data_IF_901982896327
#
_entry.id   IF_901982896327
#
_cell.length_a   1.000
_cell.length_b   1.000
_cell.length_c   1.000
_cell.angle_alpha   90.00
_cell.angle_beta   90.00
_cell.angle_gamma   90.00
#
_symmetry.space_group_name_H-M   'P 1'
#
loop_
_entity.id
_entity.type
_entity.pdbx_description
1 polymer ?
#
# COMPACT_ATOMS: atom_id res chain seq x y z
N UNK A 1 11.24 18.02 43.69
CA UNK A 1 11.30 17.63 42.37
C UNK A 1 9.84 18.43 41.84
N UNK A 2 10.01 19.10 40.80
CA UNK A 2 9.24 19.72 40.27
C UNK A 2 8.22 19.09 39.43
N UNK A 3 7.35 19.09 39.05
CA UNK A 3 6.27 17.83 38.55
C UNK A 3 6.25 18.73 36.81
N UNK A 4 6.58 17.55 36.18
CA UNK A 4 6.82 17.84 34.74
C UNK A 4 5.56 18.48 34.13
N UNK A 5 5.02 19.39 33.34
CA UNK A 5 4.19 19.71 32.86
C UNK A 5 3.63 18.77 31.73
N UNK A 6 2.29 18.98 31.15
CA UNK A 6 2.32 18.30 29.77
C UNK A 6 2.72 19.28 28.46
N UNK A 7 3.57 19.97 28.61
CA UNK A 7 4.53 20.68 27.78
C UNK A 7 5.37 19.97 27.38
N UNK A 8 5.67 18.95 28.27
CA UNK A 8 7.19 18.47 28.30
C UNK A 8 7.22 17.01 27.29
N UNK A 9 5.84 16.83 27.09
CA UNK A 9 5.63 15.66 26.46
C UNK A 9 6.50 15.49 24.52
N UNK A 10 6.67 14.15 24.89
CA UNK A 10 7.96 13.82 23.81
C UNK A 10 7.44 14.69 22.41
N UNK A 11 8.34 14.38 21.67
CA UNK A 11 8.28 15.07 20.30
C UNK A 11 7.29 14.49 19.34
N UNK A 12 7.40 12.91 19.60
CA UNK A 12 6.96 12.35 18.86
C UNK A 12 5.08 12.45 19.15
N UNK A 13 4.49 13.21 19.94
CA UNK A 13 3.03 13.45 19.89
C UNK A 13 2.67 14.60 19.42
N UNK A 14 3.43 15.01 19.66
CA UNK A 14 3.30 16.74 18.27
C UNK A 14 3.36 16.49 17.25
N UNK A 15 3.73 15.77 16.26
CA UNK A 15 4.41 15.25 15.24
C UNK A 15 2.91 15.05 14.62
N UNK A 16 2.38 14.10 15.08
CA UNK A 16 0.91 12.72 14.55
C UNK A 16 -0.37 14.12 14.90
N UNK A 17 -0.45 15.15 15.57
CA UNK A 17 -1.73 16.31 15.87
C UNK A 17 -2.10 16.35 14.58
N UNK A 18 -1.98 17.65 14.08
CA UNK A 18 -3.03 18.17 13.65
C UNK A 18 -3.26 18.28 12.43
N UNK A 19 -2.64 17.64 11.60
CA UNK A 19 -3.18 17.95 9.57
C UNK A 19 -4.15 16.79 9.87
N UNK A 20 -4.04 15.61 10.44
CA UNK A 20 -5.16 14.62 10.20
C UNK A 20 -6.43 14.61 10.90
N UNK A 21 -6.41 15.50 12.29
CA UNK A 21 -7.77 15.86 12.95
C UNK A 21 -8.49 17.33 12.83
N UNK A 22 -7.69 18.26 12.17
CA UNK A 22 -8.26 19.57 11.66
C UNK A 22 -8.76 19.52 10.16
N UNK A 23 -8.66 18.31 9.57
CA UNK A 23 -9.19 18.16 8.24
C UNK A 23 -10.78 17.41 7.99
N UNK A 24 -11.10 16.90 9.40
CA UNK A 24 -12.61 16.86 9.53
C UNK A 24 -13.22 18.51 9.40
N UNK A 25 -13.90 18.67 8.68
CA UNK A 25 -14.80 19.65 9.16
C UNK A 25 -15.70 19.17 10.02
N UNK A 26 -15.80 20.99 11.22
CA UNK A 26 -16.97 20.75 12.25
C UNK A 26 -18.55 19.90 11.46
N UNK A 27 -18.53 18.90 12.06
CA UNK A 27 -19.75 18.25 11.23
C UNK A 27 -21.01 19.16 11.96
N UNK A 28 -21.60 20.41 11.65
CA UNK A 28 -22.63 20.85 11.50
C UNK A 28 -23.87 19.81 12.09
N UNK A 29 -23.87 19.63 12.87
CA UNK A 29 -24.73 18.45 13.51
C UNK A 29 -26.49 18.11 12.61
N UNK A 30 -26.55 19.15 11.85
CA UNK A 30 -28.01 19.28 11.47
C UNK A 30 -27.91 18.64 9.41
N UNK A 31 -26.83 18.05 8.93
CA UNK A 31 -26.82 17.50 7.42
C UNK A 31 -25.31 16.87 7.30
N UNK A 32 -25.47 15.63 8.26
CA UNK A 32 -24.49 14.59 7.24
C UNK A 32 -25.07 14.07 5.95
N UNK A 33 -24.54 14.86 5.59
CA UNK A 33 -23.86 14.46 4.18
C UNK A 33 -23.23 13.01 4.29
N UNK A 34 -23.95 11.88 4.01
CA UNK A 34 -22.86 10.87 3.65
C UNK A 34 -21.65 10.91 3.07
N UNK A 35 -20.67 11.84 3.19
CA UNK A 35 -19.39 11.60 2.76
C UNK A 35 -18.87 11.02 2.14
N UNK A 36 -18.71 10.87 0.44
CA UNK A 36 -17.79 9.85 -0.51
C UNK A 36 -17.29 9.00 0.44
N UNK A 37 -17.82 7.88 1.23
CA UNK A 37 -16.62 6.31 1.52
C UNK A 37 -15.56 6.39 0.57
N UNK A 38 -14.30 6.90 1.27
CA UNK A 38 -13.05 6.22 0.87
C UNK A 38 -12.56 4.75 0.84
N UNK A 39 -12.37 4.19 0.15
CA UNK A 39 -11.96 2.95 -0.13
C UNK A 39 -11.21 2.32 1.16
N UNK A 40 -10.55 1.73 1.60
CA UNK A 40 -9.95 1.58 2.94
C UNK A 40 -8.65 0.59 1.67
N UNK A 41 -7.37 0.50 2.47
CA UNK A 41 -6.33 0.34 1.75
C UNK A 41 -5.76 -0.52 3.12
N UNK A 42 -5.36 -2.05 3.29
CA UNK A 42 -4.75 -2.24 4.38
C UNK A 42 -3.77 -2.86 3.90
N UNK A 43 -2.59 -2.38 4.43
CA UNK A 43 -1.31 -3.13 3.76
C UNK A 43 -0.28 -4.32 4.77
N UNK A 44 -0.12 -5.17 4.29
CA UNK A 44 1.03 -6.29 4.76
C UNK A 44 2.08 -5.66 5.49
N UNK A 45 2.58 -4.21 4.97
CA UNK A 45 4.14 -3.85 5.50
C UNK A 45 3.56 -2.30 6.10
N UNK A 46 4.04 -2.01 7.33
CA UNK A 46 3.91 -0.52 8.01
C UNK A 46 4.86 0.44 7.39
N UNK A 47 5.61 0.38 6.37
CA UNK A 47 6.33 1.57 6.06
C UNK A 47 6.06 1.74 4.52
N UNK A 48 6.77 1.20 3.68
CA UNK A 48 6.72 1.67 1.93
C UNK A 48 5.38 1.47 1.62
N UNK A 49 4.52 0.73 1.65
CA UNK A 49 3.25 1.06 1.22
C UNK A 49 2.58 1.86 1.69
N UNK A 50 2.11 2.12 3.14
CA UNK A 50 1.36 2.89 3.81
C UNK A 50 1.78 4.36 3.32
N UNK A 51 3.26 4.12 3.48
CA UNK A 51 3.90 6.18 3.06
C UNK A 51 3.46 5.94 1.06
N UNK A 52 3.77 5.34 0.39
CA UNK A 52 3.19 5.21 -1.00
C UNK A 52 1.95 5.94 -1.24
N UNK A 53 0.73 5.28 -0.33
CA UNK A 53 -0.87 5.58 -0.50
C UNK A 53 -0.99 6.59 0.75
N UNK A 54 -0.12 7.04 1.03
CA UNK A 54 -0.31 8.25 1.86
C UNK A 54 -0.30 9.48 0.67
N UNK A 55 1.24 9.66 -0.09
CA UNK A 55 1.75 10.11 -0.90
C UNK A 55 0.84 10.26 -2.21
N UNK A 56 -0.01 9.12 -2.42
CA UNK A 56 -0.79 9.35 -3.59
C UNK A 56 -2.06 10.44 -3.11
N UNK A 57 -2.44 10.03 -1.71
CA UNK A 57 -3.46 11.02 -1.54
C UNK A 57 -3.05 12.11 -0.99
N UNK A 58 -1.83 12.75 -1.16
CA UNK A 58 -1.61 13.86 -0.91
C UNK A 58 -1.18 14.85 -2.01
N UNK A 59 -1.09 13.74 -3.46
CA UNK A 59 -0.63 13.64 -4.77
C UNK A 59 -1.20 13.96 -5.77
N UNK A 60 -2.38 13.06 -5.78
CA UNK A 60 -3.09 12.93 -6.99
C UNK A 60 -4.74 13.23 -6.52
N UNK A 61 -5.53 12.84 -7.15
CA UNK A 61 -7.06 12.90 -6.81
C UNK A 61 -7.66 11.73 -6.12
N UNK A 62 -6.78 10.82 -6.22
CA UNK A 62 -7.14 10.01 -5.19
C UNK A 62 -7.29 9.15 -3.92
N UNK A 63 -7.95 9.08 -2.84
CA UNK A 63 -8.52 9.24 -1.77
C UNK A 63 -8.78 7.83 -1.21
N UNK A 64 -7.60 7.60 0.03
CA UNK A 64 -7.84 6.46 0.39
C UNK A 64 -8.32 6.67 1.84
N UNK A 65 -8.85 5.53 2.61
CA UNK A 65 -8.49 5.03 4.20
C UNK A 65 -7.70 4.23 4.39
N UNK A 66 -6.44 4.56 4.73
CA UNK A 66 -5.23 3.48 4.80
C UNK A 66 -4.87 3.41 5.89
N UNK A 67 -4.76 1.89 6.29
CA UNK A 67 -4.78 1.10 7.74
C UNK A 67 -3.19 0.29 7.40
N UNK A 68 -2.19 -0.11 8.50
CA UNK A 68 -2.60 1.08 9.74
C UNK A 68 -2.58 2.38 9.45
N UNK A 69 -2.50 2.89 10.57
CA UNK A 69 -2.94 4.42 10.91
C UNK A 69 -1.74 4.85 11.36
N UNK A 70 -0.91 3.99 11.95
CA UNK A 70 0.38 4.33 12.66
C UNK A 70 1.63 3.46 12.34
N UNK A 71 2.79 3.90 12.62
CA UNK A 71 3.71 2.94 12.51
C UNK A 71 4.55 1.99 13.47
N UNK A 72 4.73 0.85 13.03
CA UNK A 72 5.01 0.07 14.21
C UNK A 72 4.31 -0.88 14.36
N UNK A 73 2.91 -0.60 13.91
CA UNK A 73 1.57 -1.37 14.14
C UNK A 73 2.17 -3.03 13.73
N UNK A 74 1.68 -3.74 14.13
CA UNK A 74 2.09 -5.20 14.15
C UNK A 74 2.50 -5.54 12.41
N UNK A 75 3.22 -6.52 12.15
CA UNK A 75 3.24 -6.59 10.89
C UNK A 75 2.87 -8.46 10.08
N UNK A 76 1.99 -9.17 11.26
CA UNK A 76 1.70 -10.44 10.74
C UNK A 76 0.24 -10.16 10.06
N UNK A 77 1.02 -10.54 8.75
CA UNK A 77 -0.28 -9.95 7.39
C UNK A 77 -1.47 -10.43 7.68
N UNK A 78 -1.43 -11.89 7.82
CA UNK A 78 -3.18 -12.18 7.78
C UNK A 78 -3.93 -11.92 8.71
N UNK A 79 -3.48 -12.13 10.28
CA UNK A 79 -3.80 -11.58 11.30
C UNK A 79 -4.23 -10.28 11.49
N UNK A 80 -3.27 -9.19 11.07
CA UNK A 80 -3.35 -8.27 11.28
C UNK A 80 -4.37 -7.83 10.18
N UNK A 81 -4.74 -8.80 9.32
CA UNK A 81 -6.18 -8.24 8.02
C UNK A 81 -7.28 -8.61 8.56
N UNK A 82 -7.34 -9.42 9.06
CA UNK A 82 -8.39 -10.17 9.42
C UNK A 82 -9.20 -9.18 10.89
N UNK A 83 -8.16 -8.73 11.46
CA UNK A 83 -8.35 -7.68 12.83
C UNK A 83 -8.60 -6.52 11.90
N UNK A 84 -8.52 -6.14 11.25
CA UNK A 84 -8.98 -4.85 10.61
C UNK A 84 -10.04 -4.57 9.48
N UNK A 85 -10.14 -5.69 9.11
CA UNK A 85 -11.62 -6.04 8.20
C UNK A 85 -12.51 -6.27 8.95
N UNK A 86 -12.65 -6.63 10.39
CA UNK A 86 -13.45 -6.71 10.98
C UNK A 86 -13.92 -5.55 11.78
N UNK A 87 -13.14 -4.86 11.86
CA UNK A 87 -12.88 -3.22 12.89
C UNK A 87 -13.75 -2.40 11.65
N UNK A 88 -13.40 -2.69 10.33
CA UNK A 88 -13.46 -1.75 9.48
C UNK A 88 -15.18 -2.05 8.98
N UNK A 89 -15.53 -3.38 8.87
CA UNK A 89 -17.08 -4.19 8.17
C UNK A 89 -17.93 -4.10 9.33
N UNK A 90 -17.48 -3.92 10.74
CA UNK A 90 -18.50 -3.59 11.48
C UNK A 90 -18.60 -2.38 12.06
N UNK A 91 -18.01 -1.13 11.30
CA UNK A 91 -18.36 0.31 11.50
C UNK A 91 -19.11 0.59 10.11
N UNK A 92 -19.16 -0.40 9.23
CA UNK A 92 -19.33 0.20 7.87
C UNK A 92 -19.86 -1.11 6.71
N UNK A 93 -20.78 -1.61 6.80
CA UNK A 93 -21.00 -2.93 5.71
C UNK A 93 -20.32 -2.88 4.22
N UNK A 94 -20.83 -1.48 3.99
CA UNK A 94 -20.52 -1.82 2.86
C UNK A 94 -19.17 -0.77 2.04
N UNK A 95 -18.35 -1.25 2.81
CA UNK A 95 -16.74 -0.56 2.89
C UNK A 95 -16.25 -1.62 1.43
N UNK A 96 -15.38 -0.64 0.85
CA UNK A 96 -14.81 -0.91 -0.03
C UNK A 96 -13.09 -1.48 0.27
N UNK A 97 -12.56 -2.67 0.69
CA UNK A 97 -11.31 -3.10 1.26
C UNK A 97 -10.31 -3.55 0.14
N UNK A 98 -8.97 -3.02 0.07
CA UNK A 98 -8.15 -3.58 -0.40
C UNK A 98 -6.91 -3.67 0.20
N UNK A 99 -6.67 -5.60 -0.26
CA UNK A 99 -5.69 -6.16 0.94
C UNK A 99 -4.56 -6.13 -0.09
N UNK A 100 -3.31 -5.24 0.42
CA UNK A 100 -1.81 -4.97 -0.26
C UNK A 100 -1.16 -5.58 0.44
N UNK A 101 -0.47 -6.79 -0.08
CA UNK A 101 0.81 -7.58 -0.01
C UNK A 101 1.49 -8.26 -0.61
N UNK A 102 2.99 -8.65 -0.14
CA UNK A 102 4.05 -8.66 -0.61
C UNK A 102 3.54 -10.78 -1.13
N UNK A 103 3.86 -11.18 -1.83
CA UNK A 103 3.28 -12.63 -2.53
C UNK A 103 4.78 -13.87 -1.95
N UNK A 104 5.63 -13.08 -2.19
CA UNK A 104 7.00 -13.92 -1.82
C UNK A 104 6.94 -13.94 -0.08
N UNK A 105 5.68 -13.46 0.70
CA UNK A 105 5.85 -13.61 1.90
C UNK A 105 4.78 -14.85 2.61
N UNK A 106 4.10 -15.04 1.38
CA UNK A 106 3.29 -16.16 1.75
C UNK A 106 4.02 -17.41 0.30
N UNK A 107 4.80 -17.13 -0.39
CA UNK A 107 5.29 -18.21 -1.10
C UNK A 107 6.68 -18.36 -0.95
N UNK A 108 7.62 -19.66 -0.51
CA UNK A 108 7.39 -20.54 0.13
C UNK A 108 7.01 -21.20 1.14
N UNK A 109 6.55 -20.21 2.21
CA UNK A 109 6.22 -20.79 3.09
C UNK A 109 5.05 -21.60 3.39
N UNK A 110 4.52 -22.79 3.34
CA UNK A 110 3.49 -23.84 3.63
C UNK A 110 2.66 -23.55 4.81
N UNK A 111 3.48 -22.99 5.45
CA UNK A 111 2.10 -22.65 6.44
C UNK A 111 1.45 -21.08 6.58
N UNK A 112 2.30 -20.52 5.47
CA UNK A 112 1.03 -19.20 5.20
C UNK A 112 0.69 -19.63 4.19
N UNK A 113 0.56 -20.30 3.90
CA UNK A 113 -0.49 -20.88 2.59
C UNK A 113 -1.11 -21.24 2.62
N UNK A 114 -1.70 -22.38 3.99
CA UNK A 114 -2.68 -22.92 4.65
C UNK A 114 -3.54 -21.61 5.39
N UNK A 115 -2.80 -20.65 5.72
CA UNK A 115 -3.14 -19.23 6.50
C UNK A 115 -3.80 -18.38 5.45
N UNK A 116 -3.63 -18.42 4.02
CA UNK A 116 -4.05 -17.68 3.17
C UNK A 116 -5.04 -18.64 2.65
N UNK A 117 -5.39 -19.41 2.83
CA UNK A 117 -6.52 -20.38 2.38
C UNK A 117 -7.40 -20.46 3.25
N UNK A 118 -7.01 -20.62 4.63
CA UNK A 118 -8.31 -20.33 5.59
C UNK A 118 -8.62 -18.91 5.63
N UNK A 119 -7.88 -18.37 5.68
CA UNK A 119 -8.55 -16.50 5.08
C UNK A 119 -9.11 -16.24 3.93
N UNK A 120 -8.95 -17.04 2.90
CA UNK A 120 -9.73 -16.47 1.59
C UNK A 120 -11.51 -17.49 1.45
N UNK A 121 -11.31 -18.29 2.57
CA UNK A 121 -12.35 -19.19 2.77
C UNK A 121 -13.19 -18.71 3.65
N UNK A 122 -12.44 -17.93 4.65
CA UNK A 122 -13.56 -17.02 5.98
C UNK A 122 -14.09 -16.03 4.71
N UNK A 123 -13.81 -15.33 4.23
CA UNK A 123 -13.93 -14.13 3.16
C UNK A 123 -14.71 -14.38 2.23
N UNK A 124 -14.83 -15.01 1.76
CA UNK A 124 -15.20 -16.25 0.64
C UNK A 124 -16.22 -15.20 -0.01
N UNK A 125 -17.33 -14.95 0.49
CA UNK A 125 -17.97 -13.65 0.29
C UNK A 125 -18.15 -12.60 -0.04
N UNK A 126 -17.18 -11.96 0.65
CA UNK A 126 -16.71 -10.21 0.68
C UNK A 126 -16.00 -10.38 -0.32
N UNK A 127 -15.16 -11.47 -0.75
CA UNK A 127 -14.32 -11.42 -2.03
C UNK A 127 -14.94 -11.72 -3.04
N UNK A 128 -16.26 -12.52 -3.14
CA UNK A 128 -16.75 -12.47 -4.69
C UNK A 128 -17.29 -11.59 -4.68
N UNK A 129 -18.11 -10.53 -3.57
CA UNK A 129 -19.02 -9.51 -3.58
C UNK A 129 -17.74 -8.28 -4.27
N UNK A 130 -17.12 -8.24 -4.17
CA UNK A 130 -15.93 -7.25 -4.58
C UNK A 130 -16.15 -6.30 -3.37
N UNK A 131 -16.65 -6.74 -1.94
CA UNK A 131 -16.27 -6.25 -0.79
C UNK A 131 -14.92 -5.96 -0.20
N UNK A 132 -14.03 -7.32 -0.56
CA UNK A 132 -12.43 -7.23 -0.15
C UNK A 132 -12.10 -7.87 -1.62
N UNK A 133 -10.76 -6.63 -1.84
CA UNK A 133 -10.10 -7.40 -3.22
C UNK A 133 -8.44 -7.63 -2.51
N UNK A 134 -8.01 -8.43 -3.30
CA UNK A 134 -6.99 -9.26 -2.93
C UNK A 134 -6.03 -8.45 -3.84
N UNK A 135 -4.97 -7.63 -3.36
CA UNK A 135 -3.86 -6.83 -4.30
C UNK A 135 -2.46 -7.04 -3.80
N UNK A 136 -2.48 -8.93 -4.24
CA UNK A 136 -0.76 -9.23 -3.88
C UNK A 136 -0.01 -8.22 -5.35
N UNK A 137 1.50 -8.39 -4.46
CA UNK A 137 2.57 -7.91 -5.76
C UNK A 137 3.50 -9.10 -5.89
N UNK A 138 3.68 -9.88 -6.54
CA UNK A 138 4.92 -11.07 -6.83
C UNK A 138 6.15 -9.89 -7.33
N UNK A 139 7.37 -10.18 -6.64
CA UNK A 139 7.69 -10.45 -5.77
C UNK A 139 7.15 -9.86 -4.71
N UNK A 140 7.30 -8.16 -4.69
CA UNK A 140 7.05 -7.12 -3.47
C UNK A 140 6.29 -5.93 -4.21
N UNK A 141 5.67 -5.36 -3.43
CA UNK A 141 5.08 -4.03 -3.95
C UNK A 141 6.02 -3.11 -4.73
N UNK A 142 7.76 -3.64 -4.96
CA UNK A 142 8.24 -2.46 -5.63
C UNK A 142 8.42 -3.12 -6.95
N UNK A 143 7.50 -3.82 -7.09
CA UNK A 143 7.59 -4.44 -8.56
C UNK A 143 6.12 -3.39 -9.23
N UNK A 144 5.18 -3.10 -8.63
CA UNK A 144 4.59 -2.30 -8.65
C UNK A 144 5.06 -0.61 -9.03
N UNK A 145 5.87 -0.43 -8.59
CA UNK A 145 6.81 1.09 -8.34
C UNK A 145 7.79 0.50 -9.94
N UNK A 146 7.99 -0.11 -10.45
CA UNK A 146 8.86 -0.76 -11.74
C UNK A 146 7.93 -0.73 -13.11
N UNK A 147 6.57 -0.56 -12.65
CA UNK A 147 5.77 -0.87 -13.51
C UNK A 147 5.61 0.61 -14.22
N UNK A 148 5.77 1.64 -13.25
CA UNK A 148 5.47 2.74 -13.37
C UNK A 148 6.61 3.69 -14.83
N UNK A 149 7.79 2.81 -14.48
CA UNK A 149 8.77 3.37 -15.28
C UNK A 149 9.26 1.78 -16.44
N UNK A 150 8.97 0.84 -16.45
CA UNK A 150 9.06 -0.25 -17.40
C UNK A 150 8.25 -1.17 -17.68
N UNK A 151 7.92 -1.69 -18.43
CA UNK A 151 6.65 -3.08 -18.85
C UNK A 151 8.13 -4.03 -18.59
N UNK A 152 8.10 -4.67 -17.76
CA UNK A 152 8.71 -5.73 -17.12
C UNK A 152 7.48 -7.19 -17.07
N UNK A 153 7.84 -8.00 -17.87
CA UNK A 153 6.76 -9.70 -18.04
C UNK A 153 7.50 -10.90 -17.22
N UNK A 154 8.60 -10.43 -17.27
CA UNK A 154 9.71 -11.74 -16.68
C UNK A 154 9.63 -12.04 -15.48
N UNK A 155 9.81 -13.39 -14.72
CA UNK A 155 9.18 -13.49 -13.53
C UNK A 155 10.92 -12.80 -12.55
N UNK A 156 10.98 -12.45 -11.96
CA UNK A 156 11.80 -11.75 -11.12
C UNK A 156 12.00 -12.57 -9.46
N UNK A 157 12.55 -13.14 -9.39
CA UNK A 157 12.30 -14.09 -7.85
C UNK A 157 12.22 -13.57 -6.85
N UNK A 158 12.45 -12.18 -6.42
CA UNK A 158 12.99 -11.55 -5.24
C UNK A 158 13.08 -10.47 -5.53
N UNK A 159 12.81 -9.37 -4.13
CA UNK A 159 13.14 -8.26 -4.14
C UNK A 159 14.20 -7.67 -4.65
N UNK A 160 15.56 -8.33 -4.44
CA UNK A 160 16.98 -7.85 -4.91
C UNK A 160 17.11 -7.51 -6.94
N UNK A 161 16.12 -8.57 -7.41
CA UNK A 161 15.89 -8.32 -8.66
C UNK A 161 15.33 -7.08 -9.19
N UNK A 162 14.56 -6.82 -8.39
CA UNK A 162 13.44 -5.53 -8.69
C UNK A 162 13.88 -4.32 -8.24
N UNK A 163 14.78 -4.73 -7.07
CA UNK A 163 15.71 -3.51 -6.48
C UNK A 163 16.39 -2.73 -7.35
N UNK A 164 17.46 -3.73 -8.17
CA UNK A 164 18.10 -3.39 -8.98
C UNK A 164 17.55 -2.92 -10.09
N UNK A 165 16.38 -3.38 -10.89
CA UNK A 165 15.53 -2.79 -11.78
C UNK A 165 15.34 -1.07 -11.38
N UNK A 166 14.57 -0.78 -10.42
CA UNK A 166 13.89 0.39 -10.15
C UNK A 166 15.13 1.67 -9.23
N UNK A 167 15.97 1.43 -9.39
CA UNK A 167 17.23 1.82 -8.33
C UNK A 167 17.23 2.91 -9.53
N UNK A 168 18.09 2.96 -10.49
CA UNK A 168 18.07 3.68 -11.82
C UNK A 168 17.30 5.12 -11.01
N UNK A 169 15.97 5.07 -11.09
CA UNK A 169 14.65 6.01 -11.58
C UNK A 169 14.58 6.47 -9.92
N UNK A 170 14.48 5.51 -8.70
CA UNK A 170 14.34 6.25 -7.57
C UNK A 170 15.28 6.65 -6.74
N UNK A 171 16.59 5.99 -6.86
CA UNK A 171 17.82 6.85 -6.34
C UNK A 171 17.99 8.13 -6.51
N UNK A 172 17.58 8.66 -7.28
CA UNK A 172 17.78 10.11 -7.51
C UNK A 172 17.11 11.21 -6.78
N UNK A 173 15.66 10.84 -6.33
CA UNK A 173 15.05 11.55 -5.43
C UNK A 173 15.57 11.94 -3.75
N UNK A 174 16.69 10.99 -3.61
CA UNK A 174 17.32 11.19 -2.35
C UNK A 174 18.52 11.80 -2.42
N UNK A 175 18.98 12.55 -1.53
CA UNK A 175 20.21 13.23 -1.36
C UNK A 175 21.55 12.24 -1.80
N UNK A 176 22.45 12.81 -2.52
CA UNK A 176 23.20 12.04 -2.81
C UNK A 176 24.16 11.49 -2.14
N UNK A 177 24.57 11.81 -0.99
CA UNK A 177 25.39 11.52 0.39
C UNK A 177 24.37 9.88 0.45
N UNK A 178 22.93 9.56 0.23
CA UNK A 178 22.53 8.55 0.44
C UNK A 178 22.27 7.55 -0.80
N UNK A 179 21.88 8.60 -1.76
CA UNK A 179 22.43 7.54 -3.48
C UNK A 179 23.44 5.93 -3.42
N UNK A 180 24.38 6.30 -2.43
CA UNK A 180 25.12 4.93 -2.76
C UNK A 180 24.62 3.83 -1.47
N UNK A 181 23.95 4.20 -0.62
CA UNK A 181 22.74 3.17 -0.42
C UNK A 181 22.08 2.28 -1.33
N UNK A 182 21.99 0.74 -0.37
CA UNK A 182 21.05 0.00 -1.41
C UNK A 182 19.39 0.27 -0.93
N UNK A 183 18.84 0.48 -2.50
CA UNK A 183 17.43 0.54 -2.37
C UNK A 183 16.54 0.08 -0.88
N UNK A 184 16.98 -0.82 -0.87
CA UNK A 184 16.10 -1.46 0.38
C UNK A 184 16.18 -0.54 1.49
N UNK A 185 17.79 0.01 2.08
CA UNK A 185 17.77 1.11 2.77
C UNK A 185 17.21 1.90 2.92
N UNK A 186 17.11 2.80 1.66
CA UNK A 186 16.57 4.22 1.42
C UNK A 186 14.83 3.84 1.58
N UNK A 187 14.13 2.62 1.35
CA UNK A 187 12.65 1.92 1.09
C UNK A 187 12.18 1.95 2.32
N UNK A 188 13.14 1.40 3.12
CA UNK A 188 12.91 1.46 4.64
C UNK A 188 13.33 2.09 5.60
N UNK A 189 13.54 3.43 5.53
CA UNK A 189 14.01 4.37 6.67
C UNK A 189 13.09 5.18 6.62
N UNK A 190 12.18 5.66 7.85
CA UNK A 190 10.77 6.41 7.64
C UNK A 190 11.53 7.99 7.19
N UNK A 191 12.57 8.31 7.50
CA UNK A 191 12.86 10.44 7.09
C UNK A 191 13.24 10.30 5.75
N UNK A 192 12.84 8.84 4.80
CA UNK A 192 13.57 8.61 3.64
C UNK A 192 11.92 8.54 2.70
N UNK A 193 11.06 7.93 3.25
CA UNK A 193 9.76 7.56 3.43
C UNK A 193 8.90 8.92 3.80
N UNK A 194 9.05 9.77 4.21
CA UNK A 194 8.54 11.01 4.78
C UNK A 194 8.72 11.87 3.67
N UNK A 195 9.55 12.00 2.73
CA UNK A 195 9.24 12.96 1.64
C UNK A 195 8.89 12.37 0.43
N UNK A 196 7.57 12.87 -0.25
CA UNK A 196 7.06 12.47 -1.38
C UNK A 196 8.12 12.21 -2.27
N UNK A 197 8.83 12.85 -2.34
CA UNK A 197 9.01 13.03 -4.12
C UNK A 197 9.66 11.73 -4.34
N UNK A 198 9.99 11.00 -3.76
CA UNK A 198 9.49 9.64 -4.84
C UNK A 198 8.57 9.29 -5.05
N UNK A 199 7.28 8.94 -4.72
CA UNK A 199 5.88 8.75 -4.78
C UNK A 199 5.55 10.06 -5.96
N UNK A 200 5.90 11.31 -6.12
CA UNK A 200 5.71 12.17 -6.92
C UNK A 200 6.54 11.41 -8.62
N UNK A 201 7.55 11.20 -8.35
CA UNK A 201 8.24 10.38 -9.62
C UNK A 201 7.14 9.62 -10.28
N UNK A 202 6.67 8.76 -9.10
CA UNK A 202 6.02 7.53 -10.11
C UNK A 202 4.82 7.97 -10.66
N UNK A 203 4.16 9.05 -10.06
CA UNK A 203 2.51 9.38 -10.48
C UNK A 203 2.77 10.65 -11.88
N UNK A 204 4.29 11.44 -12.20
CA UNK A 204 4.47 12.53 -13.01
C UNK A 204 3.80 12.10 -14.11
N UNK A 205 3.71 12.66 -15.19
CA UNK A 205 3.71 12.57 -16.58
C UNK A 205 3.00 11.25 -17.34
N UNK A 206 1.90 10.82 -16.23
CA UNK A 206 0.73 9.95 -16.58
C UNK A 206 1.77 8.41 -16.66
N UNK A 207 2.47 8.19 -15.70
CA UNK A 207 3.24 6.87 -15.39
C UNK A 207 2.34 6.02 -14.23
N UNK A 208 1.40 6.85 -13.76
CA UNK A 208 0.26 6.19 -12.85
C UNK A 208 -0.15 5.62 -13.59
N UNK A 209 -1.06 6.21 -14.49
CA UNK A 209 -2.09 5.71 -15.69
C UNK A 209 -1.03 4.42 -16.43
N UNK A 210 -0.13 4.57 -16.93
CA UNK A 210 0.81 3.97 -17.41
C UNK A 210 1.05 2.50 -16.77
N UNK A 211 1.34 2.89 -15.46
CA UNK A 211 1.73 1.63 -14.67
C UNK A 211 -0.11 0.74 -14.44
N UNK A 212 -1.15 1.36 -14.44
CA UNK A 212 -2.48 0.81 -14.09
C UNK A 212 -2.36 0.20 -15.59
N UNK A 213 -2.24 0.68 -16.63
CA UNK A 213 -2.24 -0.21 -18.37
C UNK A 213 -1.16 -1.29 -18.14
N UNK A 214 0.06 -1.04 -17.74
CA UNK A 214 0.90 -1.85 -17.54
C UNK A 214 0.56 -3.00 -16.48
N UNK A 215 0.18 -3.39 -15.40
CA UNK A 215 -0.31 -4.40 -14.97
C UNK A 215 -0.98 -4.80 -15.13
N UNK A 216 -2.64 -4.21 -15.96
CA UNK A 216 -3.77 -4.88 -16.41
C UNK A 216 -3.33 -5.83 -17.39
N UNK A 217 -2.51 -5.19 -18.30
CA UNK A 217 -2.68 -5.83 -19.34
C UNK A 217 -1.88 -7.44 -19.36
N UNK A 218 -0.54 -7.05 -18.65
CA UNK A 218 0.19 -8.06 -18.04
C UNK A 218 -0.66 -9.41 -17.34
N UNK A 219 -1.39 -9.17 -16.37
CA UNK A 219 -1.74 -10.50 -16.35
C UNK A 219 -3.15 -9.97 -16.60
N UNK A 220 -4.00 -9.56 -17.72
CA UNK A 220 -4.52 -10.46 -18.56
C UNK A 220 -3.83 -11.25 -19.71
N UNK A 221 -2.92 -11.71 -19.85
CA UNK A 221 -2.13 -11.46 -20.65
C UNK A 221 -1.45 -12.91 -20.12
N UNK A 222 -1.02 -13.49 -18.81
CA UNK A 222 -0.91 -14.08 -17.71
C UNK A 222 -2.05 -15.20 -18.02
N UNK A 223 -2.80 -14.58 -17.43
CA UNK A 223 -3.90 -15.51 -17.50
C UNK A 223 -4.73 -16.46 -18.44
N UNK A 224 -4.76 -15.58 -19.98
CA UNK A 224 -4.92 -16.10 -20.97
C UNK A 224 -4.31 -16.90 -21.03
N UNK A 225 -2.82 -17.54 -21.00
CA UNK A 225 -1.55 -17.97 -21.57
C UNK A 225 -1.58 -19.55 -20.16
N UNK A 226 -2.50 -18.96 -19.03
CA UNK A 226 -2.51 -19.23 -17.61
C UNK A 226 -0.76 -20.05 -17.49
N UNK A 227 -0.29 -18.39 -17.73
CA UNK A 227 1.08 -18.46 -16.93
C UNK A 227 1.52 -17.76 -16.35
N UNK A 228 0.55 -17.14 -15.20
CA UNK A 228 0.66 -16.33 -14.45
C UNK A 228 2.02 -16.35 -13.35
N UNK A 229 2.13 -17.87 -12.69
CA UNK A 229 3.06 -18.36 -11.87
C UNK A 229 4.46 -18.41 -12.44
N UNK A 230 4.60 -17.89 -13.21
CA UNK A 230 5.70 -17.36 -14.24
C UNK A 230 6.64 -16.34 -14.68
N UNK A 231 5.27 -15.78 -14.25
CA UNK A 231 5.88 -14.05 -14.12
C UNK A 231 5.72 -13.25 -12.81
N UNK A 232 6.35 -12.22 -12.94
CA UNK A 232 6.26 -11.14 -12.29
C UNK A 232 4.77 -9.90 -12.30
N UNK A 233 3.98 -9.87 -11.66
CA UNK A 233 2.72 -9.50 -11.34
C UNK A 233 2.49 -8.72 -10.27
N UNK A 234 1.65 -7.23 -10.35
CA UNK A 234 1.00 -6.66 -9.09
C UNK A 234 -0.66 -6.36 -9.59
N UNK A 235 -1.22 -6.74 -8.17
CA UNK A 235 -2.82 -6.55 -8.68
C UNK A 235 -3.08 -5.30 -7.64
N UNK A 236 -2.09 -4.27 -7.34
CA UNK A 236 -2.49 -2.88 -7.29
C UNK A 236 -3.44 -2.03 -8.30
N UNK A 237 -3.14 -2.16 -9.13
CA UNK A 237 -3.76 -1.49 -10.06
C UNK A 237 -5.61 -1.42 -10.38
N UNK A 238 -5.74 -2.66 -9.39
CA UNK A 238 -7.34 -2.60 -8.98
C UNK A 238 -8.44 -1.70 -7.85
N UNK A 239 -7.04 -1.03 -7.04
CA UNK A 239 -7.51 -0.10 -6.35
C UNK A 239 -7.85 0.86 -6.87
N UNK A 240 -6.92 1.85 -8.16
CA UNK A 240 -6.97 2.68 -8.96
C UNK A 240 -8.16 2.78 -9.80
N UNK A 241 -8.51 1.48 -10.52
CA UNK A 241 -9.89 1.46 -11.57
C UNK A 241 -11.09 1.40 -10.78
N UNK A 242 -11.00 0.86 -9.37
CA UNK A 242 -12.07 0.75 -8.65
C UNK A 242 -12.74 2.53 -7.82
N UNK A 243 -11.15 3.28 -8.22
CA UNK A 243 -11.93 4.64 -7.83
C UNK A 243 -12.49 5.59 -8.73
N UNK A 244 -14.14 5.34 -8.69
CA UNK A 244 -15.10 6.01 -9.25
C UNK A 244 -15.65 6.98 -8.83
#
# INVERSE_FOLDING_TARGET
MEKRTLKDAEPKERYFSPTLQDSQPEIDEGVRELGKLFPFIISGGSNTERFYFTHINDTTKYKFNIRPKYFNDESNYIEAFKKRIEEILKANSDAKIFCVYDWDTIFPKTGNQEKDAKFREKYNKEIENGVITMCPSMPSIEYWFLLHFVNHTSLLKNYSKVSQLLAPYIKPCFPEQNQKNKLKKLLKAEKHLKNPQWVRILCEKGKLETAIKRAETNIQKAEEKNDLINQSFSYVYKIFNSWQ
#
